data_IF_290521849788
#
_entry.id   IF_290521849788
#
_cell.length_a   1.000
_cell.length_b   1.000
_cell.length_c   1.000
_cell.angle_alpha   90.00
_cell.angle_beta   90.00
_cell.angle_gamma   90.00
#
_symmetry.space_group_name_H-M   'P 1'
#
loop_
_entity.id
_entity.type
_entity.pdbx_description
1 polymer ?
#
# COMPACT_ATOMS: atom_id res chain seq x y z
N UNK A 1 -2.92 14.75 -2.25
CA UNK A 1 -2.48 14.08 -2.88
C UNK A 1 -2.08 14.17 -4.12
N UNK A 2 -0.92 13.14 -4.39
CA UNK A 2 -0.38 13.69 -5.52
C UNK A 2 -0.16 11.84 -6.60
N UNK A 3 -0.39 11.74 -7.58
CA UNK A 3 0.07 10.37 -8.53
C UNK A 3 1.53 10.59 -8.83
N UNK A 4 2.69 9.75 -8.36
CA UNK A 4 4.01 9.52 -8.27
C UNK A 4 4.20 8.25 -9.13
N UNK A 5 5.75 8.07 -9.90
CA UNK A 5 6.42 6.99 -10.03
C UNK A 5 7.08 6.58 -8.63
N UNK A 6 6.78 5.62 -8.04
CA UNK A 6 7.41 5.40 -7.12
C UNK A 6 7.91 3.52 -7.19
N UNK A 7 9.90 3.43 -7.29
CA UNK A 7 10.13 2.19 -7.67
C UNK A 7 9.64 1.24 -8.64
N UNK A 8 9.02 1.95 -10.00
CA UNK A 8 8.25 1.29 -10.55
C UNK A 8 6.92 0.89 -10.92
N UNK A 9 6.06 1.50 -10.03
CA UNK A 9 5.12 1.40 -9.58
C UNK A 9 4.35 2.77 -9.80
N UNK A 10 3.36 3.07 -10.30
CA UNK A 10 2.20 3.85 -10.11
C UNK A 10 1.97 4.13 -8.58
N UNK A 11 2.02 4.94 -8.48
CA UNK A 11 1.35 5.02 -6.74
C UNK A 11 1.29 6.67 -6.24
N UNK A 12 0.05 6.57 -5.06
CA UNK A 12 -0.41 8.11 -4.67
C UNK A 12 0.71 8.30 -3.45
N UNK A 13 0.83 9.15 -3.34
CA UNK A 13 1.82 10.01 -2.35
C UNK A 13 0.47 11.01 -1.38
N UNK A 14 1.10 10.93 -0.37
CA UNK A 14 -0.13 12.07 0.92
C UNK A 14 1.08 11.82 1.34
N UNK A 15 0.81 13.32 1.42
CA UNK A 15 1.80 14.44 2.46
C UNK A 15 1.06 15.29 3.05
N UNK A 16 1.83 16.26 4.85
CA UNK A 16 1.36 16.80 5.14
C UNK A 16 2.77 17.47 5.38
N UNK A 17 2.77 18.78 6.53
CA UNK A 17 3.88 19.63 6.26
C UNK A 17 4.80 18.71 7.38
N UNK A 18 5.20 17.36 7.81
CA UNK A 18 6.25 16.95 8.35
C UNK A 18 6.38 15.55 7.69
N UNK A 19 5.24 14.87 7.10
CA UNK A 19 5.41 13.77 7.07
C UNK A 19 5.05 13.20 5.74
N UNK A 20 5.07 12.16 4.98
CA UNK A 20 4.55 11.39 3.84
C UNK A 20 4.44 10.02 3.88
N UNK A 21 3.49 9.23 3.15
CA UNK A 21 3.02 8.15 2.79
C UNK A 21 3.19 7.71 1.19
N UNK A 22 3.50 6.46 0.87
CA UNK A 22 3.22 6.22 -0.33
C UNK A 22 2.65 5.22 -0.43
N UNK A 23 1.42 4.76 -1.18
CA UNK A 23 0.55 3.56 -1.38
C UNK A 23 0.69 3.44 -2.72
N UNK A 24 1.49 2.10 -3.23
CA UNK A 24 1.18 1.75 -4.60
C UNK A 24 -0.02 1.57 -4.96
N UNK A 25 -0.40 1.64 -6.31
CA UNK A 25 -1.83 1.48 -6.98
C UNK A 25 -1.81 -0.16 -7.83
N UNK A 26 -0.85 -0.38 -8.35
CA UNK A 26 -0.24 -1.54 -9.45
C UNK A 26 -0.31 -2.61 -8.72
N UNK A 27 -0.03 -2.86 -7.41
CA UNK A 27 -0.62 -4.11 -6.42
C UNK A 27 -0.97 -3.65 -4.88
N UNK A 28 -1.05 -4.43 -4.43
CA UNK A 28 -2.16 -4.20 -2.82
C UNK A 28 -3.71 -4.14 -2.69
N UNK A 29 -4.24 -3.76 -1.57
CA UNK A 29 -3.51 -2.53 -1.29
C UNK A 29 -2.32 -2.65 -0.12
N UNK A 30 -1.53 -1.68 -0.62
CA UNK A 30 0.05 -1.31 0.38
C UNK A 30 0.62 -0.23 1.04
N UNK A 31 0.65 0.52 1.93
CA UNK A 31 1.53 1.31 2.21
C UNK A 31 3.41 1.16 2.09
N UNK A 32 4.05 1.31 0.99
CA UNK A 32 4.99 0.99 0.65
C UNK A 32 6.31 1.86 1.61
N UNK A 33 5.88 3.07 1.59
CA UNK A 33 6.61 4.43 2.73
C UNK A 33 6.01 4.94 3.61
N UNK A 34 6.24 5.44 4.72
CA UNK A 34 6.18 6.28 5.76
C UNK A 34 7.10 6.89 6.26
N UNK A 35 7.51 8.30 6.16
CA UNK A 35 8.24 8.62 6.92
C UNK A 35 8.12 10.29 7.33
N UNK A 36 9.79 11.09 7.68
CA UNK A 36 9.51 12.33 7.28
C UNK A 36 9.44 12.63 6.19
N UNK A 37 9.52 14.11 6.02
CA UNK A 37 9.74 15.00 4.66
C UNK A 37 11.19 14.86 4.55
N UNK A 38 12.03 13.79 3.11
CA UNK A 38 13.39 14.10 2.95
C UNK A 38 13.93 12.97 3.79
N UNK A 39 13.06 12.34 5.16
CA UNK A 39 13.60 11.45 5.64
C UNK A 39 13.60 10.12 5.17
N UNK A 40 14.33 8.93 6.28
CA UNK A 40 14.31 7.99 6.59
C UNK A 40 12.54 7.09 6.23
N UNK A 41 12.88 6.08 5.18
CA UNK A 41 11.24 5.57 5.33
C UNK A 41 11.66 4.24 6.76
N UNK A 42 10.49 4.49 7.59
CA UNK A 42 10.39 3.53 8.36
C UNK A 42 10.14 1.91 8.41
N UNK A 43 9.08 1.98 7.24
CA UNK A 43 9.16 0.51 6.69
C UNK A 43 10.58 -0.08 5.90
N UNK A 44 10.67 -1.13 6.22
CA UNK A 44 11.69 -1.69 4.97
C UNK A 44 10.77 -2.00 3.40
N UNK A 45 12.19 -1.86 2.46
CA UNK A 45 11.50 -2.01 1.06
C UNK A 45 12.48 -2.69 0.55
N UNK A 46 11.78 -4.32 -0.50
CA UNK A 46 12.99 -4.99 -0.73
C UNK A 46 12.89 -4.62 -2.35
N UNK A 47 14.21 -3.92 -2.83
CA UNK A 47 14.56 -3.50 -3.97
C UNK A 47 14.06 -4.55 -5.09
N UNK A 48 14.76 -5.73 -4.87
CA UNK A 48 14.91 -6.94 -5.41
C UNK A 48 13.63 -7.59 -6.14
N UNK A 49 12.03 -6.96 -5.30
CA UNK A 49 10.75 -7.12 -5.44
C UNK A 49 9.88 -5.68 -5.89
N UNK A 50 10.83 -4.58 -5.95
CA UNK A 50 10.18 -3.02 -6.90
C UNK A 50 9.30 -3.24 -8.01
N UNK A 51 8.66 -2.94 -8.27
CA UNK A 51 8.05 -2.57 -9.50
C UNK A 51 7.18 -3.87 -10.25
N UNK A 52 7.43 -5.04 -9.90
CA UNK A 52 7.43 -6.54 -10.24
C UNK A 52 5.37 -6.27 -9.77
N UNK A 53 5.60 -6.92 -10.74
CA UNK A 53 3.90 -7.47 -10.95
C UNK A 53 2.86 -8.44 -11.44
N UNK A 54 1.90 -8.93 -11.35
CA UNK A 54 1.66 -10.07 -11.83
C UNK A 54 2.08 -12.01 -11.90
N UNK A 55 3.32 -11.74 -10.28
CA UNK A 55 3.74 -13.10 -10.04
C UNK A 55 2.82 -13.96 -9.51
N UNK A 56 2.83 -15.32 -10.02
CA UNK A 56 2.62 -16.39 -9.50
C UNK A 56 2.19 -16.56 -7.70
N UNK A 57 3.15 -16.12 -7.25
CA UNK A 57 3.29 -16.27 -5.86
C UNK A 57 3.63 -14.91 -5.52
N UNK A 58 2.83 -14.83 -3.69
CA UNK A 58 2.88 -13.91 -2.92
C UNK A 58 3.98 -12.86 -2.88
N UNK A 59 4.38 -12.22 -3.48
CA UNK A 59 5.40 -11.39 -3.04
C UNK A 59 5.86 -10.26 -1.55
N UNK A 60 6.68 -10.66 -0.89
CA UNK A 60 7.03 -9.46 0.81
C UNK A 60 6.85 -8.01 0.35
N UNK A 61 7.69 -7.66 -0.73
CA UNK A 61 7.67 -6.13 -1.81
C UNK A 61 8.07 -5.00 -0.30
N UNK A 62 7.60 -5.41 0.77
CA UNK A 62 7.91 -4.07 2.20
C UNK A 62 6.51 -3.82 2.35
N UNK A 63 6.94 -2.72 3.42
CA UNK A 63 5.90 -1.53 3.52
C UNK A 63 4.72 -2.61 4.41
N UNK A 64 3.71 -1.79 4.56
CA UNK A 64 2.98 -2.45 4.99
C UNK A 64 1.43 -3.00 4.27
N UNK A 65 1.12 -4.46 4.90
CA UNK A 65 -0.12 -4.81 4.57
C UNK A 65 -0.64 -5.33 4.92
N UNK A 66 -2.13 -5.44 4.56
CA UNK A 66 -3.13 -5.93 4.98
C UNK A 66 -3.44 -7.35 5.36
N UNK A 67 -3.50 -8.25 6.05
CA UNK A 67 -3.58 -10.52 5.94
C UNK A 67 -4.66 -10.56 7.26
N UNK A 68 -4.72 -11.94 7.00
CA UNK A 68 -5.99 -12.35 7.73
C UNK A 68 -5.40 -13.21 8.62
N UNK A 69 -5.91 -13.10 9.95
CA UNK A 69 -5.45 -14.16 11.21
C UNK A 69 -6.52 -15.04 10.97
N UNK A 70 -5.95 -16.23 12.06
CA UNK A 70 -4.83 -16.89 12.24
C UNK A 70 -3.76 -16.92 10.99
N UNK A 71 -2.33 -16.96 11.01
CA UNK A 71 -1.83 -16.69 10.18
C UNK A 71 -1.40 -18.74 9.50
N UNK A 72 -1.68 -18.21 8.05
CA UNK A 72 -1.87 -20.03 7.18
C UNK A 72 -1.24 -20.05 6.04
N UNK A 73 -0.52 -20.65 5.29
CA UNK A 73 -0.06 -20.15 3.94
C UNK A 73 -1.06 -20.43 2.71
N UNK A 74 -2.17 -20.99 3.23
CA UNK A 74 -3.27 -21.00 2.35
C UNK A 74 -4.58 -19.76 1.75
N UNK A 75 -3.42 -18.68 3.10
CA UNK A 75 -4.74 -17.57 2.90
C UNK A 75 -3.87 -16.59 3.03
N UNK A 76 -3.03 -16.39 4.46
CA UNK A 76 -2.21 -15.36 4.66
C UNK A 76 -1.34 -14.39 3.68
N UNK A 77 -1.14 -15.69 2.49
CA UNK A 77 -0.19 -15.28 1.62
C UNK A 77 -0.68 -15.48 0.13
N UNK A 78 -2.05 -14.86 0.15
CA UNK A 78 -2.94 -14.78 -0.88
C UNK A 78 -2.17 -13.96 -1.97
N UNK A 79 -2.46 -14.09 -3.05
CA UNK A 79 -1.24 -12.77 -4.23
C UNK A 79 -2.21 -11.49 -4.31
N UNK A 80 -1.69 -10.40 -4.54
CA UNK A 80 -2.18 -9.58 -4.37
C UNK A 80 -0.80 -8.38 -5.38
N UNK A 81 -1.05 -9.05 -6.15
CA UNK A 81 0.23 -8.75 -8.05
C UNK A 81 -0.17 -7.73 -8.67
N UNK A 82 -1.35 -7.47 -8.49
CA UNK A 82 -2.49 -6.95 -9.49
C UNK A 82 -2.87 -5.41 -8.61
N UNK A 83 -3.38 -4.77 -9.97
CA UNK A 83 -3.79 -2.93 -9.61
C UNK A 83 -5.07 -3.66 -8.74
N UNK A 84 -5.38 -3.17 -7.77
CA UNK A 84 -7.00 -2.99 -6.58
C UNK A 84 -7.84 -2.22 -7.66
N UNK A 85 -9.03 -2.57 -7.36
CA UNK A 85 -10.29 -2.01 -7.13
C UNK A 85 -10.51 -0.02 -7.13
N UNK A 86 -10.28 0.28 -6.34
CA UNK A 86 -10.29 1.52 -6.11
C UNK A 86 -9.43 2.46 -5.41
N UNK A 87 -9.08 3.70 -6.04
CA UNK A 87 -8.27 4.38 -5.46
C UNK A 87 -9.01 5.59 -5.46
N UNK A 88 -9.36 6.47 -4.59
CA UNK A 88 -10.51 7.25 -3.90
C UNK A 88 -10.00 8.76 -3.23
N UNK A 89 -10.07 10.25 -3.44
CA UNK A 89 -9.90 11.12 -2.41
C UNK A 89 -11.14 11.43 -1.44
N UNK A 90 -10.25 10.90 -0.34
CA UNK A 90 -11.34 11.27 0.98
C UNK A 90 -10.75 12.80 1.58
N UNK A 91 -11.90 13.28 2.41
CA UNK A 91 -11.32 14.43 3.49
C UNK A 91 -9.58 14.11 3.82
N UNK A 92 -8.72 14.89 3.68
CA UNK A 92 -7.53 14.86 4.44
C UNK A 92 -6.81 13.10 4.46
N UNK A 93 -7.17 12.42 3.35
CA UNK A 93 -7.04 11.26 3.01
C UNK A 93 -7.20 10.61 1.53
N UNK A 94 -6.95 9.20 1.56
CA UNK A 94 -7.38 8.28 0.38
C UNK A 94 -7.66 6.85 1.16
N UNK A 95 -9.00 6.35 0.33
CA UNK A 95 -9.43 5.25 0.62
C UNK A 95 -9.10 4.21 -0.80
N UNK A 96 -8.69 3.29 -0.40
CA UNK A 96 -7.93 2.24 -1.39
C UNK A 96 -8.86 0.69 -1.05
N UNK A 97 -8.78 0.08 -2.13
CA UNK A 97 -10.20 -0.91 -1.71
C UNK A 97 -9.64 -1.78 -3.35
N UNK A 98 -8.99 -3.39 -2.42
CA UNK A 98 -9.00 -4.15 -3.08
C UNK A 98 -10.55 -4.97 -3.99
N UNK A 99 -10.61 -5.17 -5.24
CA UNK A 99 -11.42 -6.49 -5.85
C UNK A 99 -11.55 -7.53 -4.66
N UNK A 100 -12.54 -8.33 -4.79
CA UNK A 100 -12.61 -9.69 -3.46
C UNK A 100 -10.91 -10.67 -3.67
N UNK A 101 -10.51 -11.08 -2.81
CA UNK A 101 -9.24 -11.88 -3.15
C UNK A 101 -9.90 -13.00 -3.39
N UNK A 102 -8.58 -13.79 -4.33
CA UNK A 102 -9.22 -14.91 -5.35
C UNK A 102 -9.18 -16.29 -4.38
N UNK A 103 -8.25 -16.18 -3.74
CA UNK A 103 -8.48 -17.63 -2.56
C UNK A 103 -9.83 -17.54 -1.23
N UNK A 104 -9.26 -16.20 -0.54
CA UNK A 104 -11.07 -15.62 0.39
C UNK A 104 -11.81 -15.29 0.50
N UNK A 105 -12.05 -14.43 -0.86
CA UNK A 105 -13.07 -13.73 -1.31
C UNK A 105 -13.42 -12.83 -0.72
N UNK A 106 -12.52 -12.26 0.25
CA UNK A 106 -12.48 -11.03 0.89
C UNK A 106 -12.05 -9.78 0.82
N UNK A 107 -12.62 -8.31 0.64
CA UNK A 107 -12.16 -7.31 0.31
C UNK A 107 -11.32 -6.44 1.31
N UNK A 108 -10.09 -6.27 1.15
CA UNK A 108 -9.38 -5.85 2.09
C UNK A 108 -9.41 -3.82 1.76
N UNK A 109 -9.49 -3.19 2.66
CA UNK A 109 -9.93 -1.54 2.36
C UNK A 109 -8.98 -0.92 3.65
N UNK A 110 -8.59 0.26 3.22
CA UNK A 110 -7.22 0.90 3.76
C UNK A 110 -7.97 2.12 3.86
N UNK A 111 -8.68 3.10 4.64
CA UNK A 111 -8.64 4.50 4.92
C UNK A 111 -7.52 5.15 5.36
N UNK A 112 -6.72 6.23 4.91
CA UNK A 112 -5.64 7.16 5.23
C UNK A 112 -6.05 8.21 5.20
N UNK A 113 -5.61 8.78 6.57
CA UNK A 113 -5.59 10.04 6.69
C UNK A 113 -4.67 10.97 7.48
N UNK A 114 -4.21 11.87 6.93
CA UNK A 114 -3.01 12.57 7.20
C UNK A 114 -3.91 14.20 8.13
N UNK A 115 -3.97 14.28 9.56
CA UNK A 115 -3.76 15.72 9.91
C UNK A 115 -3.06 16.74 9.00
N UNK A 116 -3.40 17.74 8.73
CA UNK A 116 -2.86 19.33 7.89
C UNK A 116 -1.50 19.91 9.19
N UNK A 117 -2.21 19.68 10.44
CA UNK A 117 -1.29 20.63 11.33
C UNK A 117 -0.53 20.02 12.21
N UNK A 118 -0.73 18.57 12.75
CA UNK A 118 -0.16 17.67 13.90
C UNK A 118 0.21 16.42 13.78
N UNK A 119 0.84 15.36 14.01
CA UNK A 119 1.38 14.39 14.08
C UNK A 119 1.05 13.67 15.07
N UNK A 120 -0.21 13.20 15.77
CA UNK A 120 -0.90 13.29 16.95
C UNK A 120 -1.67 11.59 16.38
#
# INVERSE_FOLDING_TARGET
MEWIDYRGWRAVRLANREVELVITRDVGPRILRFGFLGGPNVFAEFERQAGGRGEAEWMIRGGHRLWIAPEAPAWSYEPDNVPYEAVEAVPGGVLTRQSPGPVTGLVKQMEIRLAEDENR
#
